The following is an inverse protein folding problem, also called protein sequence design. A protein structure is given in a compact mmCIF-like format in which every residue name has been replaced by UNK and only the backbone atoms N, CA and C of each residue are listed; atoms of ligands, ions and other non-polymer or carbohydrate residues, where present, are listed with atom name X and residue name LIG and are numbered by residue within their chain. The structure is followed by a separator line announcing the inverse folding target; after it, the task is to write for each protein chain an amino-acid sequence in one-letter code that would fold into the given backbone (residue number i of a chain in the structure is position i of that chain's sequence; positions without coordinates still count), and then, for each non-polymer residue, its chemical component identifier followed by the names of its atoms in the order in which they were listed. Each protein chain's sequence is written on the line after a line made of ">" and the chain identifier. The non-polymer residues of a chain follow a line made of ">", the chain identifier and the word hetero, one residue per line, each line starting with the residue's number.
data_IF_698175584601
#
_entry.id   IF_698175584601
#
_cell.length_a   1.000
_cell.length_b   1.000
_cell.length_c   1.000
_cell.angle_alpha   90.00
_cell.angle_beta   90.00
_cell.angle_gamma   90.00
#
_symmetry.space_group_name_H-M   'P 1'
#
loop_
_entity.id
_entity.type
_entity.pdbx_description
1 polymer ?
#
# COMPACT_ATOMS: atom_id res chain seq x y z
N UNK A 1 3.30 1.09 -16.34
CA UNK A 1 3.26 -0.61 -16.43
C UNK A 1 5.30 -0.57 -17.08
N UNK A 2 5.87 -0.61 -15.71
CA UNK A 2 6.96 -1.13 -15.86
C UNK A 2 7.03 -2.42 -14.99
N UNK A 3 6.84 -3.42 -15.57
CA UNK A 3 7.11 -4.83 -15.22
C UNK A 3 8.48 -4.63 -14.59
N UNK A 4 8.18 -4.82 -13.05
CA UNK A 4 9.41 -5.45 -11.97
C UNK A 4 10.08 -6.62 -12.89
N UNK A 5 11.09 -6.82 -13.78
CA UNK A 5 11.89 -7.36 -14.80
C UNK A 5 12.38 -8.41 -13.83
N UNK A 6 12.06 -9.50 -12.92
CA UNK A 6 12.35 -10.16 -12.23
C UNK A 6 12.91 -11.23 -12.86
N UNK A 7 14.48 -10.55 -12.89
CA UNK A 7 15.91 -11.43 -13.87
C UNK A 7 16.09 -12.29 -12.96
N UNK A 8 15.81 -13.75 -13.63
CA UNK A 8 15.79 -15.94 -13.39
C UNK A 8 17.33 -15.53 -14.06
N UNK A 9 18.52 -15.45 -13.08
CA UNK A 9 19.86 -15.70 -13.31
C UNK A 9 20.24 -17.18 -13.43
N UNK A 10 21.06 -17.81 -14.34
CA UNK A 10 21.43 -18.99 -14.44
C UNK A 10 22.79 -18.85 -13.55
N UNK A 11 23.67 -20.74 -13.38
CA UNK A 11 24.74 -20.67 -12.39
C UNK A 11 25.71 -19.68 -13.13
N UNK A 12 25.82 -19.68 -14.27
CA UNK A 12 26.66 -19.24 -15.25
C UNK A 12 27.03 -17.52 -15.16
N UNK A 13 25.68 -17.03 -15.32
CA UNK A 13 25.35 -15.77 -14.81
C UNK A 13 25.67 -14.77 -13.56
N UNK A 14 25.34 -16.05 -12.72
CA UNK A 14 26.19 -15.34 -11.12
C UNK A 14 27.36 -16.09 -10.68
N UNK A 15 27.99 -17.05 -11.47
CA UNK A 15 29.51 -17.05 -11.19
C UNK A 15 30.23 -15.92 -11.74
N UNK A 16 29.60 -15.49 -13.13
CA UNK A 16 29.77 -14.25 -13.71
C UNK A 16 29.92 -13.06 -12.84
N UNK A 17 28.70 -12.70 -12.41
CA UNK A 17 28.02 -11.83 -11.37
C UNK A 17 29.15 -11.41 -10.14
N UNK A 18 29.29 -12.77 -9.55
CA UNK A 18 29.98 -12.17 -8.16
C UNK A 18 31.67 -12.97 -8.45
N UNK A 19 32.40 -12.43 -9.82
CA UNK A 19 33.55 -13.21 -10.25
C UNK A 19 33.88 -14.33 -9.95
N UNK A 20 33.24 -15.45 -9.54
CA UNK A 20 33.76 -16.80 -9.00
C UNK A 20 33.56 -17.73 -10.25
N UNK A 21 34.24 -19.11 -9.68
CA UNK A 21 34.08 -20.34 -10.78
C UNK A 21 32.26 -20.97 -10.74
N UNK A 22 31.77 -21.41 -11.70
CA UNK A 22 30.50 -21.93 -11.43
C UNK A 22 30.24 -23.30 -10.20
N UNK A 23 31.72 -24.04 -10.38
CA UNK A 23 32.24 -24.93 -9.24
C UNK A 23 31.94 -24.38 -8.10
N UNK A 24 32.37 -23.19 -7.69
CA UNK A 24 32.48 -22.29 -6.35
C UNK A 24 30.85 -22.08 -5.96
N UNK A 25 29.42 -21.81 -7.07
CA UNK A 25 28.60 -21.54 -6.76
C UNK A 25 27.63 -22.81 -6.52
N UNK A 26 27.75 -24.02 -7.29
CA UNK A 26 27.87 -25.21 -6.99
C UNK A 26 27.75 -25.86 -5.31
N UNK A 27 29.12 -25.19 -5.35
CA UNK A 27 29.82 -25.60 -3.91
C UNK A 27 28.27 -25.03 -2.60
N UNK A 28 28.82 -23.37 -3.02
CA UNK A 28 27.74 -22.97 -2.12
C UNK A 28 26.15 -23.06 -2.12
N UNK A 29 25.67 -23.75 -3.32
CA UNK A 29 24.05 -24.31 -3.29
C UNK A 29 24.23 -25.51 -2.66
N UNK A 30 25.59 -26.34 -2.42
CA UNK A 30 25.26 -27.65 -1.86
C UNK A 30 25.56 -27.64 -0.65
N UNK A 31 26.06 -26.35 0.58
CA UNK A 31 25.73 -26.27 1.43
C UNK A 31 24.68 -24.94 2.39
N UNK A 32 23.70 -24.79 1.13
CA UNK A 32 22.39 -23.84 1.25
C UNK A 32 23.05 -22.37 1.74
N UNK A 33 24.46 -22.00 1.46
CA UNK A 33 24.60 -20.66 1.82
C UNK A 33 24.41 -19.61 0.89
N UNK A 34 23.45 -19.95 -0.15
CA UNK A 34 23.54 -19.10 -1.28
C UNK A 34 22.11 -19.26 -1.63
N UNK A 35 21.10 -18.00 -1.64
CA UNK A 35 19.56 -18.90 -2.12
C UNK A 35 19.30 -18.80 -3.80
N UNK A 36 18.73 -20.06 -3.92
CA UNK A 36 18.49 -20.58 -5.04
C UNK A 36 17.11 -21.05 -5.06
N UNK A 37 16.53 -21.46 -6.47
CA UNK A 37 15.31 -21.97 -6.94
C UNK A 37 15.85 -22.92 -7.56
N UNK A 38 14.61 -24.48 -7.97
CA UNK A 38 14.96 -25.11 -8.80
C UNK A 38 13.67 -25.31 -9.53
N UNK A 39 13.97 -25.10 -11.02
CA UNK A 39 12.93 -26.09 -12.01
C UNK A 39 13.32 -26.74 -12.89
N UNK A 40 12.26 -27.68 -13.01
CA UNK A 40 12.84 -28.92 -13.77
C UNK A 40 14.50 -29.51 -13.88
N UNK A 41 15.42 -29.61 -12.57
CA UNK A 41 16.33 -30.07 -12.22
C UNK A 41 17.60 -28.83 -12.63
N UNK A 42 17.00 -27.46 -12.82
CA UNK A 42 17.79 -26.14 -13.22
C UNK A 42 18.01 -25.70 -12.19
N UNK A 43 19.49 -24.75 -11.90
CA UNK A 43 19.08 -24.36 -10.65
C UNK A 43 19.21 -23.08 -11.10
N UNK A 44 18.47 -22.06 -10.57
CA UNK A 44 18.25 -20.80 -11.09
C UNK A 44 17.99 -19.71 -9.38
N UNK A 45 18.51 -18.38 -10.01
CA UNK A 45 18.68 -17.63 -9.08
C UNK A 45 18.07 -16.03 -9.12
N UNK A 46 16.77 -16.00 -8.60
CA UNK A 46 16.29 -14.11 -8.54
C UNK A 46 17.46 -13.55 -7.97
N UNK A 47 17.51 -12.38 -8.80
CA UNK A 47 18.95 -11.22 -9.22
C UNK A 47 18.67 -10.78 -8.13
N UNK A 48 17.12 -10.48 -7.45
CA UNK A 48 17.26 -9.70 -6.37
C UNK A 48 17.50 -9.99 -4.85
N UNK A 49 17.24 -11.71 -4.99
CA UNK A 49 17.77 -12.53 -3.63
C UNK A 49 19.46 -12.35 -3.78
N UNK A 50 20.15 -12.69 -4.85
CA UNK A 50 21.33 -12.49 -4.60
C UNK A 50 22.04 -11.17 -4.45
N UNK A 51 21.60 -10.06 -4.70
CA UNK A 51 21.67 -9.24 -4.39
C UNK A 51 21.50 -8.71 -2.79
N UNK A 52 20.36 -8.66 -2.32
CA UNK A 52 20.26 -9.20 -0.98
C UNK A 52 21.12 -10.24 0.02
N UNK A 53 21.42 -11.45 -0.46
CA UNK A 53 22.49 -12.32 -0.18
C UNK A 53 23.41 -11.81 0.08
N UNK A 54 23.87 -10.83 -1.08
CA UNK A 54 25.36 -10.15 -0.82
C UNK A 54 25.57 -9.22 -0.05
N UNK A 55 24.90 -8.53 0.54
CA UNK A 55 24.39 -7.40 0.99
C UNK A 55 24.75 -8.19 2.52
N UNK A 56 23.99 -8.93 2.97
CA UNK A 56 24.28 -9.54 4.22
C UNK A 56 25.41 -10.19 4.73
N UNK A 57 25.95 -10.86 3.51
CA UNK A 57 27.37 -11.46 3.47
C UNK A 57 28.67 -10.82 3.60
N UNK A 58 28.19 -8.85 3.75
CA UNK A 58 29.14 -8.13 3.42
C UNK A 58 29.91 -8.18 5.03
N UNK A 59 30.76 -8.17 5.50
CA UNK A 59 31.76 -8.14 6.67
C UNK A 59 32.61 -6.89 6.87
N UNK A 60 32.78 -5.64 7.35
CA UNK A 60 33.17 -4.64 7.48
C UNK A 60 32.47 -3.38 8.26
N UNK A 61 33.38 -2.30 8.36
CA UNK A 61 32.47 -1.08 8.54
C UNK A 61 31.42 -0.58 7.29
N UNK A 62 30.24 -0.40 7.72
CA UNK A 62 29.44 0.19 6.97
C UNK A 62 29.70 1.15 6.28
N UNK A 63 30.15 1.29 5.20
CA UNK A 63 30.20 2.63 4.78
C UNK A 63 28.74 2.37 4.04
N UNK A 64 27.97 3.56 5.47
CA UNK A 64 26.99 4.17 4.97
C UNK A 64 27.21 5.41 3.95
N UNK A 65 27.23 4.94 2.56
CA UNK A 65 26.48 5.53 1.48
C UNK A 65 25.38 6.49 2.30
N UNK A 66 25.40 7.86 2.76
CA UNK A 66 24.34 8.64 2.95
C UNK A 66 23.41 8.54 1.99
N UNK A 67 22.85 7.98 1.29
CA UNK A 67 21.85 8.09 0.75
C UNK A 67 20.80 8.72 1.61
N UNK A 68 20.88 10.23 1.41
CA UNK A 68 20.14 10.99 1.93
C UNK A 68 18.39 11.17 2.08
N UNK A 69 17.77 10.13 2.57
CA UNK A 69 16.69 9.80 2.49
C UNK A 69 15.92 11.20 2.88
N UNK A 70 14.95 11.49 1.99
CA UNK A 70 14.24 13.29 2.23
C UNK A 70 13.16 12.38 3.64
N UNK A 71 12.95 13.90 4.35
CA UNK A 71 12.07 14.08 5.42
C UNK A 71 10.50 14.00 4.62
N UNK A 72 10.35 13.25 4.52
CA UNK A 72 9.14 12.87 3.89
C UNK A 72 8.19 11.70 3.88
N UNK A 73 7.11 11.31 4.80
CA UNK A 73 6.29 10.38 4.91
C UNK A 73 5.11 10.53 3.87
N UNK A 74 5.33 9.58 2.90
CA UNK A 74 4.59 9.42 1.94
C UNK A 74 3.71 8.27 2.37
N UNK A 75 2.44 8.32 1.14
CA UNK A 75 1.28 6.93 1.41
C UNK A 75 0.32 7.43 1.14
N UNK A 76 -0.86 7.52 1.98
CA UNK A 76 -2.04 7.37 2.63
C UNK A 76 -2.36 9.03 3.49
N UNK A 77 -2.96 9.73 3.17
CA UNK A 77 -3.51 10.80 3.96
C UNK A 77 -4.75 10.10 5.25
N UNK A 78 -3.99 10.95 6.34
CA UNK A 78 -4.59 10.51 7.74
C UNK A 78 -4.97 11.69 8.48
N UNK A 79 -5.87 12.63 8.72
CA UNK A 79 -5.80 13.92 9.52
C UNK A 79 -5.15 13.90 10.97
N UNK A 80 -5.07 12.75 11.78
CA UNK A 80 -4.61 12.37 12.85
C UNK A 80 -2.75 12.29 12.37
N UNK A 81 -2.45 11.91 11.55
CA UNK A 81 -0.95 12.18 11.24
C UNK A 81 -0.58 13.37 10.98
N UNK A 82 -1.53 13.89 10.08
CA UNK A 82 -1.39 15.49 9.56
C UNK A 82 -1.54 16.50 10.45
N UNK A 83 -2.54 16.40 11.54
CA UNK A 83 -2.00 17.04 12.93
C UNK A 83 -0.71 16.69 13.81
N UNK A 84 -0.72 15.41 14.17
CA UNK A 84 0.47 15.08 15.16
C UNK A 84 2.34 15.46 14.21
N UNK A 85 2.31 15.33 12.98
CA UNK A 85 3.35 15.86 12.14
C UNK A 85 3.72 17.52 12.22
N UNK A 86 2.66 18.34 12.53
CA UNK A 86 2.90 19.68 12.48
C UNK A 86 2.63 20.03 14.05
N UNK A 87 2.23 19.45 14.93
CA UNK A 87 1.98 19.62 16.29
C UNK A 87 3.41 19.06 16.92
N UNK A 88 3.93 18.11 16.72
CA UNK A 88 5.37 17.87 16.84
C UNK A 88 6.79 18.97 16.37
N UNK A 89 6.70 19.27 15.50
CA UNK A 89 7.68 20.47 14.95
C UNK A 89 8.29 19.81 14.16
N UNK A 90 8.06 18.31 13.71
CA UNK A 90 8.98 17.25 13.44
C UNK A 90 9.82 17.08 12.04
N UNK A 91 9.71 18.43 11.50
CA UNK A 91 10.09 19.25 9.95
C UNK A 91 9.48 18.00 9.07
N UNK A 92 9.27 17.09 9.16
CA UNK A 92 8.34 15.87 8.48
C UNK A 92 7.52 16.47 7.00
N UNK A 93 7.69 16.18 5.55
CA UNK A 93 6.91 16.81 4.96
C UNK A 93 5.66 15.67 4.58
N UNK A 94 4.53 15.54 4.69
CA UNK A 94 3.45 15.23 3.88
C UNK A 94 3.36 14.84 2.60
N UNK A 95 3.37 13.65 1.99
CA UNK A 95 3.30 13.81 0.71
C UNK A 95 2.20 12.44 0.23
N UNK A 96 1.18 12.63 0.03
CA UNK A 96 0.02 11.72 0.06
C UNK A 96 -0.37 11.36 -1.27
N UNK A 97 0.09 10.29 -1.38
CA UNK A 97 -0.73 9.72 -3.19
C UNK A 97 -1.05 7.99 -2.83
N UNK A 98 -1.55 7.52 -1.89
CA UNK A 98 -2.01 6.71 -1.16
C UNK A 98 -1.27 4.90 -0.93
N UNK A 99 -1.59 4.48 -0.13
CA UNK A 99 -0.89 3.11 0.50
C UNK A 99 0.44 2.50 -0.32
N UNK A 100 -0.14 2.55 -1.75
CA UNK A 100 0.78 1.43 -2.61
C UNK A 100 1.82 2.50 -3.39
N UNK A 101 1.59 4.00 -3.47
CA UNK A 101 2.97 4.51 -3.56
C UNK A 101 3.53 5.12 -2.78
N UNK A 102 2.95 5.44 -1.62
CA UNK A 102 4.01 5.13 -0.42
C UNK A 102 5.11 4.33 0.12
N UNK A 103 4.57 2.68 -0.47
CA UNK A 103 5.00 1.95 -0.22
C UNK A 103 6.05 1.44 -1.02
N UNK A 104 6.08 2.14 -2.31
CA UNK A 104 6.77 1.71 -3.56
C UNK A 104 7.91 3.52 -3.80
N UNK A 105 7.66 4.59 -2.73
CA UNK A 105 8.35 5.39 -2.48
C UNK A 105 9.62 4.98 -1.08
N UNK A 106 9.17 4.11 -0.31
CA UNK A 106 10.56 3.90 0.81
C UNK A 106 10.64 3.02 0.49
N UNK A 107 10.23 1.80 -0.81
CA UNK A 107 11.23 0.77 -1.31
C UNK A 107 12.42 1.70 -2.51
N UNK A 108 12.13 2.50 -2.85
CA UNK A 108 12.92 3.45 -3.86
C UNK A 108 13.87 4.68 -2.75
N UNK A 109 13.66 4.42 -1.66
CA UNK A 109 14.31 5.54 -0.63
C UNK A 109 13.92 6.87 -1.63
N UNK A 110 13.02 7.07 -1.61
CA UNK A 110 12.12 8.44 -1.96
C UNK A 110 11.38 9.12 -0.76
N UNK A 111 11.13 8.52 0.50
CA UNK A 111 10.59 8.78 1.70
C UNK A 111 11.23 7.96 2.67
N UNK A 112 11.33 8.53 4.08
CA UNK A 112 11.20 7.67 5.03
C UNK A 112 10.50 7.12 5.86
N UNK A 113 9.19 7.33 5.77
CA UNK A 113 8.47 6.46 6.11
C UNK A 113 7.19 6.52 5.24
N UNK A 114 6.00 5.98 5.29
CA UNK A 114 5.13 5.56 4.63
C UNK A 114 3.80 4.81 5.42
N UNK A 115 3.01 5.93 5.34
CA UNK A 115 1.36 5.71 5.68
C UNK A 115 0.93 4.69 5.50
N UNK A 116 0.58 3.24 5.54
CA UNK A 116 -0.42 2.32 4.34
C UNK A 116 -1.75 1.66 5.56
N UNK A 117 -2.33 1.44 4.59
CA UNK A 117 -3.56 0.38 5.25
C UNK A 117 -3.95 -0.60 4.19
N UNK A 118 -3.40 -1.17 3.48
CA UNK A 118 -3.53 -2.20 3.02
C UNK A 118 -3.82 -3.50 3.30
N UNK A 119 -5.19 -3.98 2.28
CA UNK A 119 -5.63 -5.17 3.07
C UNK A 119 -5.11 -5.98 2.63
N UNK A 120 -4.46 -7.19 3.53
CA UNK A 120 -3.62 -8.64 3.20
C UNK A 120 -4.64 -9.70 2.23
N UNK A 121 -3.76 -9.33 1.18
CA UNK A 121 -4.59 -10.41 -0.12
C UNK A 121 -5.16 -12.16 0.39
N UNK A 122 -4.92 -12.26 1.18
CA UNK A 122 -5.10 -13.63 2.04
C UNK A 122 -6.71 -13.76 2.63
N UNK A 123 -6.40 -12.35 2.92
CA UNK A 123 -7.91 -11.99 3.72
C UNK A 123 -7.98 -11.83 4.72
N UNK A 124 -6.53 -12.08 6.02
CA UNK A 124 -6.05 -11.48 7.44
C UNK A 124 -5.76 -10.87 7.38
N UNK A 125 -6.05 -9.83 7.82
CA UNK A 125 -5.54 -8.40 8.31
C UNK A 125 -4.89 -7.44 7.36
N UNK A 126 -3.74 -6.60 7.60
CA UNK A 126 -3.14 -5.50 7.25
C UNK A 126 -2.06 -5.43 6.71
N UNK A 127 -1.40 -4.98 5.75
CA UNK A 127 -0.01 -4.17 5.25
C UNK A 127 1.32 -5.25 5.33
N UNK A 128 0.78 -6.63 6.10
CA UNK A 128 2.14 -7.35 6.32
C UNK A 128 2.47 -8.07 4.68
N UNK A 129 1.33 -8.71 4.41
CA UNK A 129 1.75 -9.27 3.04
C UNK A 129 2.76 -8.05 1.78
N UNK A 130 1.79 -6.70 1.71
CA UNK A 130 2.30 -5.65 0.78
C UNK A 130 3.73 -5.32 1.50
N UNK A 131 3.94 -5.39 2.79
CA UNK A 131 5.18 -5.11 2.96
C UNK A 131 6.46 -6.52 2.86
N UNK A 132 6.26 -7.08 2.95
CA UNK A 132 6.68 -8.37 3.23
C UNK A 132 7.53 -8.37 1.61
N UNK A 133 6.72 -8.04 0.49
CA UNK A 133 6.64 -7.84 -0.82
C UNK A 133 7.47 -7.15 -1.57
N UNK A 134 7.10 -5.85 -0.92
CA UNK A 134 7.58 -4.37 -1.54
C UNK A 134 8.72 -3.79 -0.82
N UNK A 135 9.06 -4.45 0.23
CA UNK A 135 10.28 -4.28 1.14
C UNK A 135 11.44 -5.13 1.28
N UNK A 136 11.22 -6.25 0.59
CA UNK A 136 11.93 -7.42 1.01
C UNK A 136 13.30 -6.89 0.98
N UNK A 137 14.25 -7.68 2.03
CA UNK A 137 15.40 -7.45 1.90
C UNK A 137 15.81 -5.95 2.63
N UNK A 138 14.75 -4.76 2.92
CA UNK A 138 15.13 -3.64 3.35
C UNK A 138 14.89 -3.65 4.67
N UNK A 139 15.88 -2.73 6.37
CA UNK A 139 15.51 -2.57 7.08
C UNK A 139 14.90 -2.19 8.07
N UNK A 140 13.63 -2.27 7.26
CA UNK A 140 12.18 -1.40 7.86
C UNK A 140 11.62 -1.99 9.03
N UNK A 141 10.79 -0.93 9.91
CA UNK A 141 10.16 -1.64 10.85
C UNK A 141 8.57 -1.29 10.73
N UNK A 142 7.76 -1.82 11.29
CA UNK A 142 6.20 -0.60 10.91
C UNK A 142 5.98 -0.75 12.20
N UNK A 143 5.20 0.13 12.58
CA UNK A 143 4.20 0.96 13.67
C UNK A 143 2.72 0.50 13.50
N UNK A 144 2.00 0.33 14.50
CA UNK A 144 0.54 0.67 14.53
C UNK A 144 0.42 1.63 14.47
N UNK A 145 -0.02 2.41 13.83
CA UNK A 145 -0.69 3.80 14.07
C UNK A 145 -2.15 3.96 14.41
N UNK A 146 -2.74 3.76 14.07
CA UNK A 146 -4.54 3.45 14.14
C UNK A 146 -5.13 2.61 13.64
N UNK A 147 -6.06 2.25 14.37
CA UNK A 147 -7.58 1.02 14.56
C UNK A 147 -8.59 2.34 13.74
N UNK A 148 -9.34 2.21 12.62
CA UNK A 148 -10.30 3.71 11.99
C UNK A 148 -11.47 2.36 11.46
N UNK A 149 -12.59 3.10 11.48
CA UNK A 149 -13.69 2.36 10.97
C UNK A 149 -14.20 3.09 9.61
N UNK A 150 -13.85 2.41 8.15
CA UNK A 150 -14.41 2.64 7.01
C UNK A 150 -16.18 1.88 6.82
N UNK A 151 -16.22 3.30 5.93
CA UNK A 151 -18.31 3.17 5.36
C UNK A 151 -18.50 3.49 4.04
N UNK A 152 -19.51 3.46 4.16
CA UNK A 152 -20.60 4.85 3.12
C UNK A 152 -20.74 5.75 4.01
N UNK A 153 -19.99 7.21 3.49
CA UNK A 153 -20.36 8.46 3.98
C UNK A 153 -21.68 8.34 2.79
N UNK A 154 -22.69 9.17 3.18
CA UNK A 154 -24.24 9.52 2.59
C UNK A 154 -24.10 10.57 2.68
N UNK A 155 -24.87 11.62 1.35
CA UNK A 155 -25.32 12.41 1.30
C UNK A 155 -26.46 12.88 2.75
N UNK A 156 -26.63 14.25 3.22
CA UNK A 156 -27.32 14.37 4.76
C UNK A 156 -28.97 14.38 3.93
N UNK A 157 -29.13 13.89 5.45
CA UNK A 157 -31.13 13.43 5.04
C UNK A 157 -31.20 12.09 4.07
N UNK A 158 -30.21 11.28 3.49
CA UNK A 158 -29.75 10.06 3.10
C UNK A 158 -31.25 9.95 1.91
N UNK A 159 -31.06 11.13 1.31
CA UNK A 159 -32.50 11.47 -0.10
C UNK A 159 -32.77 9.52 -1.21
N UNK A 160 -31.63 9.10 -1.26
CA UNK A 160 -31.65 7.79 -1.85
C UNK A 160 -32.19 6.72 -1.13
N UNK A 161 -31.71 6.84 0.09
CA UNK A 161 -32.31 5.64 1.18
C UNK A 161 -31.20 4.34 1.09
N UNK A 162 -29.68 5.15 0.96
CA UNK A 162 -28.76 3.80 0.28
C UNK A 162 -28.46 3.20 2.17
N UNK A 163 -28.22 1.99 2.37
CA UNK A 163 -28.20 1.18 3.33
C UNK A 163 -27.11 0.01 3.46
N UNK A 164 -26.72 -0.26 1.95
CA UNK A 164 -26.01 -1.24 1.73
C UNK A 164 -25.22 -1.19 0.42
N UNK A 165 -24.02 -1.37 0.03
CA UNK A 165 -23.49 -1.24 -1.32
C UNK A 165 -23.99 -2.00 -2.55
N UNK A 166 -24.84 -2.35 -2.26
CA UNK A 166 -25.71 -3.04 -3.08
C UNK A 166 -26.42 -2.02 -3.50
N UNK A 167 -27.20 -0.92 -2.69
CA UNK A 167 -28.10 0.45 -2.86
C UNK A 167 -27.35 1.19 -4.17
N UNK A 168 -26.29 1.32 -3.68
CA UNK A 168 -25.38 2.03 -4.77
C UNK A 168 -25.48 1.70 -6.09
N UNK A 169 -25.84 0.95 -6.09
CA UNK A 169 -25.98 0.35 -8.27
C UNK A 169 -27.60 0.93 -8.43
N UNK A 170 -28.34 -0.44 -7.41
CA UNK A 170 -29.46 -0.09 -7.60
C UNK A 170 -30.14 1.21 -7.88
N UNK A 171 -29.72 2.46 -6.79
CA UNK A 171 -30.06 3.66 -6.91
C UNK A 171 -29.87 4.26 -8.14
N UNK A 172 -28.72 3.83 -8.83
CA UNK A 172 -27.48 4.88 -9.95
C UNK A 172 -26.98 5.73 -9.23
N UNK A 173 -26.54 5.67 -7.74
CA UNK A 173 -25.94 6.88 -6.71
C UNK A 173 -24.59 7.60 -7.37
N UNK A 174 -24.47 8.50 -7.21
CA UNK A 174 -23.03 9.39 -7.68
C UNK A 174 -22.28 9.11 -6.71
N UNK A 175 -21.13 8.42 -7.46
CA UNK A 175 -20.72 7.69 -6.39
C UNK A 175 -18.72 8.62 -6.24
N UNK A 176 -18.16 9.23 -5.51
CA UNK A 176 -17.26 9.75 -5.10
C UNK A 176 -16.12 8.42 -5.00
N UNK A 177 -15.34 8.22 -5.98
CA UNK A 177 -14.08 7.03 -5.71
C UNK A 177 -12.93 7.89 -4.91
N UNK A 178 -12.61 7.03 -4.28
CA UNK A 178 -10.93 7.12 -4.14
C UNK A 178 -9.97 6.56 -5.27
N UNK A 179 -8.46 7.62 -4.84
CA UNK A 179 -7.79 7.49 -5.91
C UNK A 179 -7.43 6.15 -6.22
N UNK A 180 -6.87 5.51 -7.70
CA UNK A 180 -5.98 4.36 -7.47
C UNK A 180 -5.10 3.80 -6.81
N UNK A 181 -4.54 2.89 -6.09
CA UNK A 181 -3.38 2.51 -4.75
C UNK A 181 -4.16 3.68 -3.51
N UNK A 182 -5.14 3.82 -3.04
CA UNK A 182 -5.53 4.09 -2.30
C UNK A 182 -5.84 2.91 -1.56
N UNK A 183 -5.72 2.70 -0.31
CA UNK A 183 -5.85 1.59 0.79
C UNK A 183 -7.51 1.26 0.96
N UNK A 184 -8.23 2.17 1.25
CA UNK A 184 -9.73 2.52 0.98
C UNK A 184 -10.25 2.07 -0.31
N UNK A 185 -9.55 2.34 -1.64
CA UNK A 185 -10.29 1.72 -2.97
C UNK A 185 -10.08 0.15 -2.37
N UNK A 186 -9.26 0.13 -2.32
CA UNK A 186 -8.45 -1.75 -2.00
C UNK A 186 -9.94 -2.76 -1.68
N UNK A 187 -9.67 -1.49 -0.41
CA UNK A 187 -11.00 -2.49 0.80
C UNK A 187 -12.23 -2.44 0.20
N UNK A 188 -12.61 -1.44 -0.55
CA UNK A 188 -13.81 -1.18 -0.83
C UNK A 188 -14.12 -2.15 -2.20
N UNK A 189 -13.32 -2.14 -2.93
CA UNK A 189 -12.93 -2.84 -4.12
C UNK A 189 -13.32 -4.77 -3.53
N UNK A 190 -12.77 -4.99 -2.74
CA UNK A 190 -12.98 -6.54 -2.34
C UNK A 190 -14.10 -6.54 -1.34
N UNK A 191 -14.65 -5.36 -0.41
CA UNK A 191 -16.25 -5.27 -0.11
C UNK A 191 -17.52 -5.14 -0.77
N UNK A 192 -16.97 -4.66 -2.34
CA UNK A 192 -18.17 -4.85 -3.56
C UNK A 192 -18.02 -6.40 -3.99
N UNK A 193 -16.97 -6.76 -4.31
CA UNK A 193 -16.77 -8.27 -4.67
C UNK A 193 -17.48 -9.13 -3.66
N UNK A 194 -16.90 -8.87 -2.59
CA UNK A 194 -17.94 -9.73 -1.92
C UNK A 194 -19.26 -9.45 -1.72
N UNK A 195 -19.88 -8.78 -1.70
CA UNK A 195 -21.39 -8.33 -2.43
C UNK A 195 -21.97 -9.01 -3.47
N UNK A 196 -21.12 -9.79 -4.19
CA UNK A 196 -21.14 -10.24 -5.54
C UNK A 196 -21.75 -8.39 -6.84
N UNK A 197 -21.02 -7.31 -6.66
CA UNK A 197 -20.65 -6.27 -7.46
C UNK A 197 -19.12 -6.16 -7.69
N UNK A 198 -19.35 -4.92 -8.30
CA UNK A 198 -17.98 -4.71 -9.06
C UNK A 198 -17.96 -2.98 -9.20
N UNK A 199 -16.45 -2.58 -9.36
CA UNK A 199 -16.25 -1.13 -9.54
C UNK A 199 -17.06 -0.51 -10.59
N UNK A 200 -17.32 -1.46 -11.66
CA UNK A 200 -17.61 -0.72 -13.02
C UNK A 200 -18.91 -0.82 -12.98
N UNK A 201 -19.99 -1.33 -12.19
CA UNK A 201 -21.52 -1.29 -12.11
C UNK A 201 -21.78 0.18 -11.62
N UNK A 202 -20.54 0.76 -10.59
CA UNK A 202 -21.35 2.34 -10.06
C UNK A 202 -21.27 3.34 -10.67
N UNK A 203 -21.80 4.24 -11.12
CA UNK A 203 -22.36 5.62 -11.38
C UNK A 203 -21.20 6.38 -10.73
N UNK A 204 -19.93 6.09 -11.07
CA UNK A 204 -18.50 7.32 -10.48
C UNK A 204 -18.79 8.35 -11.18
N UNK A 205 -18.56 8.82 -10.30
CA UNK A 205 -17.27 10.56 -10.58
C UNK A 205 -16.38 10.35 -11.69
N UNK A 206 -16.00 11.24 -12.66
CA UNK A 206 -14.90 10.76 -13.82
C UNK A 206 -13.53 11.42 -12.23
N UNK A 207 -13.72 12.50 -11.86
CA UNK A 207 -12.56 12.53 -11.16
C UNK A 207 -12.44 12.49 -9.44
N UNK A 208 -11.34 11.15 -9.24
CA UNK A 208 -11.35 10.78 -7.80
C UNK A 208 -11.09 11.63 -6.97
N UNK A 209 -10.95 11.49 -5.70
CA UNK A 209 -10.60 12.52 -4.46
C UNK A 209 -9.79 11.53 -4.09
N UNK A 210 -8.63 12.77 -3.81
CA UNK A 210 -7.30 11.76 -3.35
C UNK A 210 -7.30 11.97 -1.74
N UNK A 211 -7.78 12.43 -0.87
CA UNK A 211 -7.85 12.61 0.76
C UNK A 211 -9.36 11.95 0.55
N UNK A 212 -9.27 11.79 1.94
CA UNK A 212 -10.40 10.99 2.78
C UNK A 212 -11.91 12.48 3.19
N UNK A 213 -10.98 13.52 3.15
CA UNK A 213 -12.00 14.97 3.50
C UNK A 213 -12.28 15.11 2.24
N UNK A 214 -11.28 15.08 0.99
CA UNK A 214 -12.15 15.32 -0.58
C UNK A 214 -13.57 15.02 -0.94
N UNK A 215 -13.47 13.38 -0.19
CA UNK A 215 -14.82 12.52 -0.46
C UNK A 215 -16.09 12.82 0.18
N UNK A 216 -15.93 13.53 1.51
CA UNK A 216 -16.62 13.74 2.24
C UNK A 216 -17.15 15.54 2.03
N UNK A 217 -16.29 16.24 1.43
CA UNK A 217 -16.47 17.56 0.77
C UNK A 217 -16.78 17.47 -0.47
N UNK A 218 -17.11 16.88 -1.14
CA UNK A 218 -17.25 16.25 -2.46
C UNK A 218 -19.21 15.70 -2.18
N UNK A 219 -19.36 15.27 -0.88
CA UNK A 219 -21.01 14.65 -0.34
C UNK A 219 -21.52 15.39 0.12
N UNK A 220 -20.83 16.64 0.65
CA UNK A 220 -21.20 17.68 1.05
C UNK A 220 -21.83 18.40 0.59
N UNK A 221 -21.32 19.17 -0.64
CA UNK A 221 -21.21 19.97 -1.66
C UNK A 221 -22.23 19.82 -2.75
N UNK A 222 -22.57 18.06 -2.15
CA UNK A 222 -23.44 17.78 -3.32
C UNK A 222 -23.30 17.23 -4.64
N UNK A 223 -22.02 17.43 -5.06
CA UNK A 223 -21.14 16.44 -6.63
C UNK A 223 -21.63 14.81 -6.40
N UNK A 224 -21.24 14.66 -4.91
CA UNK A 224 -21.59 12.83 -5.11
C UNK A 224 -22.59 12.94 -4.46
N UNK A 225 -23.60 11.56 -4.07
CA UNK A 225 -24.38 10.99 -3.39
C UNK A 225 -23.76 10.25 -1.93
N UNK A 226 -22.91 9.48 -2.58
CA UNK A 226 -22.44 8.76 -1.60
C UNK A 226 -20.62 8.61 -1.91
N UNK A 227 -19.83 8.14 -0.86
CA UNK A 227 -18.73 7.49 -1.13
C UNK A 227 -17.96 6.66 -0.12
N UNK A 228 -16.82 6.01 0.00
CA UNK A 228 -16.13 5.41 0.82
C UNK A 228 -15.44 5.79 1.56
N UNK A 229 -15.18 6.36 3.03
CA UNK A 229 -14.16 6.81 3.44
C UNK A 229 -14.08 6.39 5.29
N UNK A 230 -13.54 7.34 5.67
CA UNK A 230 -13.25 6.73 7.50
C UNK A 230 -14.58 7.59 8.31
N UNK A 231 -14.65 6.62 9.29
CA UNK A 231 -16.07 7.65 10.58
C UNK A 231 -15.67 9.12 10.43
N UNK A 232 -14.15 9.06 10.68
CA UNK A 232 -13.77 10.82 12.08
C UNK A 232 -14.45 11.77 10.77
N UNK A 233 -13.99 11.68 9.19
CA UNK A 233 -14.19 12.96 8.23
C UNK A 233 -16.11 12.89 8.08
N UNK A 234 -16.52 11.96 8.39
CA UNK A 234 -18.05 11.80 7.72
C UNK A 234 -18.45 12.68 9.38
N UNK A 235 -18.37 12.32 10.41
CA UNK A 235 -18.62 13.08 11.83
C UNK A 235 -17.88 14.40 11.78
N UNK A 236 -17.41 14.87 11.36
CA UNK A 236 -16.36 16.54 10.83
C UNK A 236 -17.54 16.99 10.46
N UNK A 237 -17.70 15.98 8.99
CA UNK A 237 -18.38 16.62 7.95
C UNK A 237 -20.26 17.05 8.12
N UNK A 238 -20.57 16.55 9.86
CA UNK A 238 -21.91 15.91 9.89
C UNK A 238 -23.02 14.90 9.08
N UNK A 239 -22.19 14.66 8.18
CA UNK A 239 -22.70 13.53 7.63
C UNK A 239 -23.35 12.14 7.68
N UNK A 240 -23.94 11.76 7.24
CA UNK A 240 -24.48 10.05 7.35
C UNK A 240 -23.75 9.41 7.13
N UNK A 241 -23.08 8.16 8.06
CA UNK A 241 -22.45 7.15 8.11
C UNK A 241 -22.89 5.89 8.08
N UNK A 242 -22.64 4.99 6.90
CA UNK A 242 -22.41 3.39 7.23
C UNK A 242 -21.82 2.86 7.42
N UNK A 243 -21.42 2.25 8.65
CA UNK A 243 -20.25 1.26 8.85
C UNK A 243 -20.06 -0.01 8.07
N UNK A 244 -19.00 -0.32 7.77
CA UNK A 244 -19.10 -1.80 7.24
C UNK A 244 -17.38 -2.64 7.65
N UNK A 245 -16.46 -1.77 7.43
CA UNK A 245 -15.05 -2.49 8.12
C UNK A 245 -14.61 -1.43 9.06
N UNK A 246 -13.64 -2.47 10.00
CA UNK A 246 -12.03 -2.00 10.69
C UNK A 246 -10.87 -2.43 9.89
N UNK A 247 -10.02 -1.06 9.68
CA UNK A 247 -8.80 -1.53 9.24
C UNK A 247 -8.07 -0.96 10.52
N UNK A 248 -6.91 -1.68 10.17
CA UNK A 248 -5.32 -1.46 10.57
C UNK A 248 -4.15 -0.30 9.77
N UNK A 249 -3.98 0.51 10.45
CA UNK A 249 -3.51 1.53 9.52
C UNK A 249 -2.00 1.37 10.36
N UNK A 250 -0.71 1.50 9.45
CA UNK A 250 0.66 1.43 10.01
C UNK A 250 1.05 2.40 9.41
N UNK A 251 2.54 3.01 10.19
CA UNK A 251 3.38 3.55 9.89
C UNK A 251 4.40 2.81 9.52
N UNK A 252 5.03 2.36 7.96
CA UNK A 252 6.03 1.86 7.77
C UNK A 252 7.57 3.11 7.15
#
# INVERSE_FOLDING_TARGET
>A
MQSVETTLLTTAEVAELLRMSPRTIYHLVSRGEIPFGRARGKLLFERHRIDAWIAASTRGPVLHESVEVPAVIAGSHDPLLDWAVREAGSGLTLDCHGSSDGLARLASRRACAALIHIPNASGAGYNTEAIQSALAGLPVVSLHWARREQGLIVAEGNPLRIRSLKDLIARRARFIRRQPGAGSNLLFARLLRASGASLEKLRALDTPAFSETEVAEAIADGYADAGFAIRAVADRHRLPFLPLACEEVELV
#
